data_IF_946442072520
#
_entry.id   IF_946442072520
#
_cell.length_a   1.000
_cell.length_b   1.000
_cell.length_c   1.000
_cell.angle_alpha   90.00
_cell.angle_beta   90.00
_cell.angle_gamma   90.00
#
_symmetry.space_group_name_H-M   'P 1'
#
loop_
_entity.id
_entity.type
_entity.pdbx_description
1 polymer ?
#
# COMPACT_ATOMS: atom_id res chain seq x y z
N UNK A 1 20.87 68.49 -23.78
CA UNK A 1 20.77 67.05 -24.16
C UNK A 1 21.60 66.67 -23.07
N UNK A 2 21.35 65.13 -22.80
CA UNK A 2 21.89 64.46 -21.83
C UNK A 2 22.06 62.90 -22.47
N UNK A 3 22.63 62.16 -22.47
CA UNK A 3 22.68 60.57 -23.15
C UNK A 3 22.59 60.20 -21.84
N UNK A 4 21.71 59.27 -21.87
CA UNK A 4 21.70 57.94 -21.01
C UNK A 4 22.18 56.94 -21.79
N UNK A 5 23.39 56.32 -21.10
CA UNK A 5 24.09 54.91 -21.70
C UNK A 5 23.08 53.72 -20.83
N UNK A 6 22.86 52.91 -21.59
CA UNK A 6 22.22 51.88 -20.94
C UNK A 6 23.48 50.75 -20.24
N UNK A 7 23.37 50.48 -19.59
CA UNK A 7 24.16 49.17 -18.87
C UNK A 7 23.22 47.73 -18.74
N UNK A 8 23.28 46.94 -19.73
CA UNK A 8 22.46 45.78 -19.59
C UNK A 8 23.46 44.76 -19.11
N UNK A 9 23.47 44.34 -17.98
CA UNK A 9 24.21 43.60 -16.69
C UNK A 9 23.39 42.12 -17.76
N UNK A 10 24.35 41.14 -18.35
CA UNK A 10 24.07 39.87 -18.68
C UNK A 10 24.57 38.64 -17.46
N UNK A 11 23.30 38.15 -16.62
CA UNK A 11 24.14 37.36 -15.50
C UNK A 11 23.70 35.98 -16.31
N UNK A 12 24.90 35.45 -15.91
CA UNK A 12 24.62 33.44 -16.27
C UNK A 12 23.50 33.08 -15.39
N UNK A 13 22.47 32.34 -16.04
CA UNK A 13 21.61 31.66 -15.69
C UNK A 13 21.97 30.25 -15.01
N UNK A 14 21.94 30.28 -14.17
CA UNK A 14 22.00 28.94 -13.05
C UNK A 14 21.07 27.85 -13.40
N UNK A 15 21.18 27.00 -14.53
CA UNK A 15 20.43 25.91 -14.79
C UNK A 15 20.63 24.63 -13.45
N UNK A 16 19.66 24.82 -12.76
CA UNK A 16 19.45 24.04 -11.66
C UNK A 16 18.64 22.44 -11.85
N UNK A 17 19.59 21.60 -12.09
CA UNK A 17 19.41 20.19 -12.75
C UNK A 17 18.61 19.49 -11.10
N UNK A 18 17.52 19.18 -11.36
CA UNK A 18 16.57 18.96 -10.40
C UNK A 18 17.03 17.25 -10.57
N UNK A 19 17.03 16.74 -9.86
CA UNK A 19 17.26 15.18 -9.86
C UNK A 19 16.36 14.15 -9.95
N UNK A 20 16.30 13.05 -10.86
CA UNK A 20 15.02 12.74 -11.06
C UNK A 20 14.79 12.25 -9.66
N UNK A 21 13.50 11.69 -9.64
CA UNK A 21 12.56 11.50 -8.48
C UNK A 21 12.39 9.90 -9.01
N UNK A 22 13.10 8.97 -8.08
CA UNK A 22 13.35 7.65 -7.92
C UNK A 22 12.13 6.76 -7.35
N UNK A 23 11.12 6.09 -8.00
CA UNK A 23 10.46 5.69 -6.93
C UNK A 23 10.75 4.73 -5.91
N UNK A 24 11.11 5.17 -4.51
CA UNK A 24 11.11 4.21 -3.41
C UNK A 24 10.57 2.77 -3.31
N UNK A 25 11.75 1.96 -3.44
CA UNK A 25 10.73 -0.05 -3.29
C UNK A 25 10.89 -0.14 -1.74
N UNK A 26 9.63 0.06 -1.82
CA UNK A 26 9.39 -0.23 -0.58
C UNK A 26 9.31 -1.38 -0.20
N UNK A 27 9.91 -1.92 1.43
CA UNK A 27 10.32 -3.45 2.37
C UNK A 27 9.43 -4.00 1.49
N UNK A 28 9.22 -5.46 1.52
CA UNK A 28 8.14 -6.23 1.09
C UNK A 28 8.49 -7.39 1.96
N UNK A 29 7.51 -7.60 2.46
CA UNK A 29 7.53 -9.30 3.28
C UNK A 29 7.72 -10.54 2.22
N UNK A 30 8.44 -11.21 2.75
CA UNK A 30 8.91 -12.14 1.70
C UNK A 30 7.79 -13.45 1.60
N UNK A 31 6.79 -13.08 2.84
CA UNK A 31 5.33 -14.40 2.95
C UNK A 31 4.38 -13.59 1.92
N UNK A 32 4.71 -12.37 1.01
CA UNK A 32 3.71 -11.82 -0.06
C UNK A 32 3.92 -12.73 -1.45
N UNK A 33 5.47 -12.78 -1.24
CA UNK A 33 5.66 -13.29 -2.47
C UNK A 33 5.05 -14.48 -2.95
N UNK A 34 4.65 -15.26 -1.71
CA UNK A 34 3.48 -16.30 -2.17
C UNK A 34 2.77 -16.47 -2.02
N UNK A 35 1.86 -15.61 -2.12
CA UNK A 35 -0.01 -15.53 -2.06
C UNK A 35 -0.40 -15.68 -3.84
N UNK A 36 -1.51 -15.81 -4.18
CA UNK A 36 -2.04 -15.98 -5.14
C UNK A 36 -2.61 -15.34 -5.67
N UNK A 37 -2.58 -14.00 -6.78
CA UNK A 37 -2.98 -12.87 -7.03
C UNK A 37 -4.76 -13.69 -7.46
N UNK A 38 -5.38 -12.68 -7.23
CA UNK A 38 -7.17 -13.66 -7.52
C UNK A 38 -7.97 -12.53 -6.99
N UNK A 39 -9.54 -12.78 -6.99
CA UNK A 39 -10.13 -12.69 -6.56
C UNK A 39 -10.15 -13.38 -4.92
N UNK A 40 -10.15 -12.55 -4.07
CA UNK A 40 -10.76 -12.95 -2.58
C UNK A 40 -11.56 -12.87 -1.78
N UNK A 41 -12.17 -13.81 -1.09
CA UNK A 41 -13.08 -13.79 0.13
C UNK A 41 -12.59 -13.04 1.41
N UNK A 42 -12.92 -12.05 1.49
CA UNK A 42 -12.34 -11.41 3.13
C UNK A 42 -12.94 -11.41 3.95
N UNK A 43 -13.21 -12.24 4.91
CA UNK A 43 -13.87 -12.52 6.29
C UNK A 43 -13.10 -12.20 7.44
N UNK A 44 -13.65 -11.04 8.07
CA UNK A 44 -13.54 -10.82 9.58
C UNK A 44 -13.69 -11.71 10.66
N UNK A 45 -12.94 -12.26 11.25
CA UNK A 45 -13.25 -13.35 12.21
C UNK A 45 -13.53 -13.47 13.34
N UNK A 46 -14.64 -11.67 13.95
CA UNK A 46 -15.47 -12.08 14.84
C UNK A 46 -16.54 -12.54 14.74
N UNK A 47 -17.46 -12.65 15.41
CA UNK A 47 -18.99 -13.42 15.68
C UNK A 47 -19.53 -13.33 14.25
N UNK A 48 -20.10 -12.04 14.50
CA UNK A 48 -20.92 -11.42 13.00
C UNK A 48 -19.89 -10.71 11.95
N UNK A 49 -18.64 -11.46 11.76
CA UNK A 49 -17.99 -10.72 10.96
C UNK A 49 -18.22 -10.42 9.66
N UNK A 50 -18.36 -9.48 8.69
CA UNK A 50 -18.49 -8.96 7.38
C UNK A 50 -17.71 -9.84 6.52
N UNK A 51 -18.40 -10.25 5.66
CA UNK A 51 -17.29 -10.91 4.00
C UNK A 51 -17.50 -9.78 3.10
N UNK A 52 -16.44 -9.54 2.74
CA UNK A 52 -16.22 -8.75 1.36
C UNK A 52 -15.56 -9.21 0.34
N UNK A 53 -15.78 -9.19 -0.90
CA UNK A 53 -14.71 -10.07 -1.88
C UNK A 53 -14.30 -8.82 -2.87
N UNK A 54 -12.67 -9.06 -2.89
CA UNK A 54 -11.77 -8.22 -3.40
C UNK A 54 -10.65 -8.84 -4.58
N UNK A 55 -10.59 -7.83 -5.47
CA UNK A 55 -9.59 -8.71 -6.10
C UNK A 55 -8.30 -7.95 -6.11
N UNK A 56 -7.16 -8.93 -5.60
CA UNK A 56 -6.20 -8.51 -5.52
C UNK A 56 -5.01 -9.13 -6.30
N UNK A 57 -4.77 -7.78 -7.11
CA UNK A 57 -3.95 -8.03 -8.17
C UNK A 57 -2.59 -7.97 -7.71
N UNK A 58 -2.11 -7.18 -6.48
CA UNK A 58 -0.96 -7.06 -5.65
C UNK A 58 -1.07 -7.82 -4.35
N UNK A 59 -0.63 -8.73 -4.15
CA UNK A 59 -0.76 -9.32 -2.42
C UNK A 59 -0.35 -8.21 -1.52
N UNK A 60 0.63 -6.65 -2.02
CA UNK A 60 1.09 -5.89 -0.88
C UNK A 60 -0.35 -4.90 -0.53
N UNK A 61 -1.55 -5.30 -0.96
CA UNK A 61 -2.77 -4.89 -0.48
C UNK A 61 -3.20 -5.17 0.75
N UNK A 62 -2.74 -6.48 0.79
CA UNK A 62 -3.21 -7.13 2.40
C UNK A 62 -2.68 -6.53 3.48
N UNK A 63 -1.71 -5.96 3.37
CA UNK A 63 -0.60 -4.72 4.67
C UNK A 63 -1.57 -3.97 4.91
N UNK A 64 -2.30 -3.16 4.23
CA UNK A 64 -3.15 -1.72 4.22
C UNK A 64 -4.78 -1.74 4.17
N UNK A 65 -5.38 -3.37 4.80
CA UNK A 65 -6.73 -3.35 4.53
C UNK A 65 -7.58 -1.79 4.85
N UNK A 66 -6.94 -1.42 6.03
CA UNK A 66 -8.19 -0.09 7.04
C UNK A 66 -7.25 0.90 6.29
N UNK A 67 -6.54 0.93 5.53
CA UNK A 67 -6.19 2.54 4.73
C UNK A 67 -5.84 1.81 3.20
N UNK A 68 -6.84 1.69 2.45
CA UNK A 68 -6.82 1.34 0.80
C UNK A 68 -6.39 3.11 -0.01
N UNK A 69 -5.38 2.51 -0.39
CA UNK A 69 -5.11 3.73 -1.62
C UNK A 69 -3.73 4.20 -1.39
N UNK A 70 -3.56 5.31 -0.03
CA UNK A 70 -2.08 6.38 -0.08
C UNK A 70 -0.99 4.94 0.10
N UNK A 71 0.14 6.25 -0.23
CA UNK A 71 1.42 5.67 -0.44
C UNK A 71 1.99 5.55 1.01
N UNK A 72 1.77 4.23 1.59
CA UNK A 72 2.32 4.32 3.04
C UNK A 72 3.39 3.90 3.13
N UNK A 73 4.32 4.76 4.12
CA UNK A 73 5.92 4.22 4.52
C UNK A 73 6.06 3.35 4.92
N UNK A 74 6.90 2.15 4.99
CA UNK A 74 6.95 0.62 5.49
C UNK A 74 8.06 0.29 6.55
N UNK A 75 8.09 0.04 7.32
CA UNK A 75 9.09 -0.87 8.50
C UNK A 75 8.40 -2.28 8.72
N UNK A 76 9.60 -3.26 8.17
CA UNK A 76 9.47 -4.55 8.61
C UNK A 76 9.91 -5.05 9.68
N UNK A 77 9.20 -5.36 10.82
CA UNK A 77 9.32 -5.79 12.27
C UNK A 77 9.54 -7.16 12.08
N UNK A 78 9.14 -8.49 11.32
CA UNK A 78 9.97 -9.44 10.68
C UNK A 78 9.65 -10.20 9.91
N UNK A 79 10.55 -11.10 8.84
CA UNK A 79 10.40 -11.28 7.91
C UNK A 79 10.38 -12.98 7.59
N UNK A 80 9.32 -13.83 7.99
CA UNK A 80 9.57 -15.18 7.52
C UNK A 80 9.36 -16.16 6.60
N UNK A 81 8.93 -17.08 6.23
CA UNK A 81 8.60 -17.32 5.02
C UNK A 81 7.08 -17.90 4.92
N UNK A 82 6.32 -17.69 5.89
CA UNK A 82 4.74 -18.13 5.90
C UNK A 82 4.70 -17.17 7.06
N UNK A 83 5.02 -16.26 7.80
CA UNK A 83 4.79 -15.33 8.29
C UNK A 83 5.22 -13.85 8.38
N UNK A 84 4.73 -12.39 8.51
CA UNK A 84 5.34 -11.36 8.08
C UNK A 84 5.00 -10.66 8.85
N UNK A 85 5.31 -9.59 9.81
CA UNK A 85 4.51 -8.46 10.16
C UNK A 85 5.37 -7.17 10.10
N UNK A 86 4.76 -6.23 9.83
CA UNK A 86 5.18 -5.12 8.64
C UNK A 86 4.11 -3.75 9.79
N UNK A 87 5.21 -2.52 10.36
CA UNK A 87 4.52 -1.49 10.38
C UNK A 87 4.21 -0.50 9.22
N UNK A 88 3.31 0.01 9.44
CA UNK A 88 3.10 1.40 7.63
C UNK A 88 2.33 2.64 8.58
N UNK A 89 2.96 3.66 8.43
CA UNK A 89 2.88 4.52 8.37
C UNK A 89 2.18 5.54 6.65
N UNK A 90 0.80 5.69 6.95
CA UNK A 90 -0.13 6.61 5.82
C UNK A 90 -0.05 8.19 6.03
N UNK A 91 0.31 9.29 5.54
CA UNK A 91 0.44 10.46 5.34
C UNK A 91 -0.88 10.85 5.51
N UNK A 92 -1.23 11.58 6.56
CA UNK A 92 -2.89 12.66 7.04
C UNK A 92 -3.56 11.43 7.46
N UNK A 93 -3.51 9.91 7.06
CA UNK A 93 -4.42 8.92 6.89
C UNK A 93 -4.38 8.20 8.41
N UNK A 94 -3.39 7.79 8.99
CA UNK A 94 -2.75 7.35 10.29
C UNK A 94 -2.09 6.23 10.30
N UNK A 95 -1.45 4.88 10.54
CA UNK A 95 -0.41 4.35 11.02
C UNK A 95 -1.27 2.68 11.36
N UNK A 96 -0.51 1.26 11.36
CA UNK A 96 -1.18 0.43 11.49
C UNK A 96 0.33 -0.64 11.73
N UNK A 97 0.03 -1.47 12.43
CA UNK A 97 0.73 -2.55 12.30
C UNK A 97 -0.05 -3.82 11.64
N UNK A 98 0.99 -4.54 10.68
CA UNK A 98 0.02 -5.60 9.83
C UNK A 98 0.79 -7.12 10.28
N UNK A 99 0.42 -8.30 10.94
CA UNK A 99 0.75 -9.30 10.66
C UNK A 99 -0.04 -10.26 9.41
N UNK A 100 0.53 -11.17 8.81
CA UNK A 100 -0.26 -12.09 7.56
C UNK A 100 1.07 -13.48 7.69
N UNK A 101 -0.21 -13.65 8.24
CA UNK A 101 0.21 -15.81 8.23
C UNK A 101 -0.34 -16.02 7.14
N UNK A 102 0.62 -16.86 6.26
CA UNK A 102 0.21 -17.71 4.97
C UNK A 102 0.17 -19.15 5.64
N UNK A 103 -1.06 -19.65 5.56
CA UNK A 103 -1.48 -21.04 5.50
C UNK A 103 -1.44 -22.32 4.57
N UNK A 104 -2.09 -21.48 2.77
CA UNK A 104 -1.69 -21.95 2.03
C UNK A 104 -1.65 -20.98 1.00
N UNK A 105 -1.04 -20.50 -0.39
CA UNK A 105 -0.74 -19.77 -1.12
C UNK A 105 -2.21 -18.96 -1.91
N UNK A 106 -3.35 -19.95 -1.78
CA UNK A 106 -4.97 -19.41 -1.43
C UNK A 106 -5.68 -19.08 -0.11
N UNK A 107 -5.15 -19.09 1.15
CA UNK A 107 -5.70 -19.12 2.13
C UNK A 107 -4.80 -18.34 3.38
N UNK A 108 -5.06 -17.31 3.97
CA UNK A 108 -4.21 -16.37 4.93
C UNK A 108 -4.91 -16.42 6.02
N UNK A 109 -4.04 -15.70 7.05
CA UNK A 109 -4.81 -15.02 8.33
C UNK A 109 -4.03 -13.88 8.43
N UNK A 110 -4.84 -12.40 9.11
CA UNK A 110 -3.80 -11.26 9.03
C UNK A 110 -4.75 -10.36 10.35
N UNK A 111 -4.23 -9.96 10.77
CA UNK A 111 -4.22 -9.36 12.06
C UNK A 111 -3.31 -8.11 12.08
N UNK A 112 -4.46 -7.06 12.05
CA UNK A 112 -3.87 -5.71 11.93
C UNK A 112 -4.29 -4.57 13.21
N UNK A 113 -3.35 -4.04 13.22
CA UNK A 113 -4.46 -2.84 14.81
C UNK A 113 -3.39 -1.51 14.48
N UNK A 114 -4.05 0.05 14.65
CA UNK A 114 -3.26 1.17 14.73
C UNK A 114 -4.05 1.60 14.83
N UNK A 115 -4.11 3.45 14.18
CA UNK A 115 -4.79 4.46 13.63
C UNK A 115 -5.47 4.48 12.53
N UNK A 116 -6.72 4.40 12.57
CA UNK A 116 -7.46 5.16 11.37
C UNK A 116 -8.43 6.44 11.53
N UNK A 117 -8.65 7.66 10.82
CA UNK A 117 -9.16 8.91 10.49
C UNK A 117 -8.95 9.12 11.76
N UNK A 118 -8.08 9.10 12.89
CA UNK A 118 -7.78 9.78 14.06
C UNK A 118 -8.52 8.58 15.31
N UNK A 119 -9.09 7.38 14.57
CA UNK A 119 -9.35 6.66 15.63
C UNK A 119 -8.95 5.07 16.14
N UNK A 120 -8.60 4.87 17.06
CA UNK A 120 -8.22 3.35 17.28
C UNK A 120 -8.72 2.26 16.47
N UNK A 121 -8.07 1.15 15.75
CA UNK A 121 -9.19 0.10 14.82
C UNK A 121 -8.08 -1.35 15.64
N UNK A 122 -8.86 -2.37 15.82
CA UNK A 122 -8.13 -3.71 15.49
C UNK A 122 -9.09 -4.13 14.78
N UNK A 123 -8.38 -5.62 13.79
CA UNK A 123 -9.01 -5.99 13.08
C UNK A 123 -8.11 -7.48 13.03
N UNK A 124 -9.23 -8.63 12.99
CA UNK A 124 -8.53 -9.91 12.18
C UNK A 124 -9.43 -10.42 11.15
N UNK A 125 -8.88 -10.77 10.07
CA UNK A 125 -9.51 -11.69 8.97
C UNK A 125 -8.90 -13.09 8.49
N UNK A 126 -10.01 -13.56 8.14
CA UNK A 126 -9.39 -14.10 6.77
C UNK A 126 -9.42 -14.26 5.57
N UNK A 127 -8.74 -14.81 4.60
CA UNK A 127 -8.48 -14.05 3.19
C UNK A 127 -8.98 -15.79 2.39
N UNK A 128 -9.69 -15.97 1.85
CA UNK A 128 -9.79 -17.08 1.04
C UNK A 128 -9.85 -16.73 -0.61
N UNK A 129 -8.82 -17.36 -1.42
CA UNK A 129 -8.74 -16.88 -3.10
C UNK A 129 -10.20 -17.99 -3.21
N UNK A 130 -10.92 -16.81 -4.22
CA UNK A 130 -12.33 -17.67 -4.69
C UNK A 130 -11.91 -17.63 -6.58
N UNK A 131 -10.93 -17.59 -6.92
CA UNK A 131 -10.39 -17.43 -8.35
C UNK A 131 -9.85 -16.33 -9.18
N UNK A 132 -9.59 -15.91 -10.33
CA UNK A 132 -9.19 -15.09 -10.79
C UNK A 132 -10.15 -13.75 -10.69
N UNK A 133 -9.61 -12.86 -11.04
CA UNK A 133 -10.44 -11.80 -10.80
C UNK A 133 -11.21 -11.18 -11.99
N UNK A 134 -12.67 -10.93 -12.14
CA UNK A 134 -12.97 -10.76 -13.07
C UNK A 134 -12.58 -9.52 -14.44
N UNK A 135 -12.72 -10.42 -15.55
CA UNK A 135 -12.07 -8.92 -16.65
C UNK A 135 -12.78 -7.75 -16.45
N UNK A 136 -12.20 -6.59 -16.13
CA UNK A 136 -12.60 -6.02 -16.49
C UNK A 136 -13.55 -5.63 -17.25
N UNK A 137 -14.87 -5.22 -16.89
CA UNK A 137 -16.20 -4.99 -17.89
C UNK A 137 -15.78 -4.29 -19.02
N UNK A 138 -15.90 -4.83 -20.14
CA UNK A 138 -15.66 -3.89 -21.33
C UNK A 138 -17.45 -3.19 -21.40
N UNK A 139 -17.13 -1.95 -20.62
CA UNK A 139 -18.47 -1.23 -20.64
C UNK A 139 -19.16 -1.68 -22.14
N UNK A 140 -20.35 -1.72 -22.68
CA UNK A 140 -20.66 -1.58 -23.48
C UNK A 140 -21.38 -0.13 -23.92
N UNK A 141 -21.23 0.58 -24.75
CA UNK A 141 -21.28 1.93 -24.71
C UNK A 141 -23.12 1.92 -25.13
#
# INVERSE_FOLDING_TARGET
>A
MAVMLAATLLGPALASAMPPVRDAVLPRLAVLGRIQPGLWALRDREPDGRTRQQCIVDPDMFVQLAHPGPRCQRFVIDDQPVTGTVHYSCPGAGHGRTTIRLETPALIQIDSQGVTAGAPFSMAVEGRRLGDCPAAGRRRR
#
